data_IF_732040037834
#
_entry.id   IF_732040037834
#
_cell.length_a   1.000
_cell.length_b   1.000
_cell.length_c   1.000
_cell.angle_alpha   90.00
_cell.angle_beta   90.00
_cell.angle_gamma   90.00
#
_symmetry.space_group_name_H-M   'P 1'
#
loop_
_entity.id
_entity.type
_entity.pdbx_description
1 polymer ?
#
# COMPACT_ATOMS: atom_id res chain seq x y z
N UNK A 1 46.32 9.31 -32.42
CA UNK A 1 46.25 7.76 -32.19
C UNK A 1 45.43 8.53 -30.55
N UNK A 2 44.40 8.55 -30.45
CA UNK A 2 43.53 9.08 -29.58
C UNK A 2 42.20 7.93 -29.74
N UNK A 3 41.99 7.05 -29.03
CA UNK A 3 41.32 6.12 -28.17
C UNK A 3 40.07 6.89 -27.18
N UNK A 4 39.17 7.00 -28.13
CA UNK A 4 37.55 7.44 -27.62
C UNK A 4 37.21 6.43 -26.59
N UNK A 5 37.36 6.00 -25.48
CA UNK A 5 36.50 4.96 -24.77
C UNK A 5 35.14 5.59 -24.44
N UNK A 6 34.37 4.78 -24.99
CA UNK A 6 32.97 5.06 -24.71
C UNK A 6 32.91 4.04 -23.42
N UNK A 7 31.88 4.99 -22.39
CA UNK A 7 31.75 5.01 -21.24
C UNK A 7 30.27 4.29 -21.37
N UNK A 8 30.48 3.01 -21.12
CA UNK A 8 28.64 2.26 -20.86
C UNK A 8 28.43 3.12 -19.89
N UNK A 9 27.52 3.97 -19.73
CA UNK A 9 26.40 4.48 -18.58
C UNK A 9 25.84 2.67 -18.10
N UNK A 10 26.07 2.28 -17.02
CA UNK A 10 25.32 1.01 -16.71
C UNK A 10 23.92 2.17 -15.73
N UNK A 11 22.89 1.37 -16.59
CA UNK A 11 21.97 2.22 -15.55
C UNK A 11 21.76 1.44 -13.99
N UNK A 12 21.59 2.39 -13.30
CA UNK A 12 21.50 1.72 -12.11
C UNK A 12 20.11 1.44 -12.08
N UNK A 13 19.91 -0.46 -11.67
CA UNK A 13 18.58 -0.96 -11.53
C UNK A 13 17.17 0.30 -10.90
N UNK A 14 16.60 -0.06 -11.72
CA UNK A 14 14.98 0.88 -11.53
C UNK A 14 14.64 0.70 -10.36
N UNK A 15 14.80 1.73 -9.19
CA UNK A 15 14.14 1.16 -7.70
C UNK A 15 13.04 0.75 -7.43
N UNK A 16 12.44 -0.87 -7.04
CA UNK A 16 11.55 -1.70 -7.17
C UNK A 16 11.35 -2.39 -5.94
N UNK A 17 10.33 -2.66 -5.54
CA UNK A 17 10.00 -3.85 -4.51
C UNK A 17 9.44 -4.78 -5.02
N UNK A 18 10.60 -5.78 -4.72
CA UNK A 18 10.54 -6.94 -5.45
C UNK A 18 10.21 -8.41 -4.29
N UNK A 19 9.74 -9.74 -5.04
CA UNK A 19 9.66 -10.57 -4.09
C UNK A 19 10.78 -10.96 -3.63
N UNK A 20 10.13 -11.39 -2.08
CA UNK A 20 10.52 -11.90 -1.07
C UNK A 20 11.43 -10.39 -0.41
N UNK A 21 11.26 -8.77 -0.40
CA UNK A 21 11.69 -8.08 0.47
C UNK A 21 10.84 -8.08 1.67
N UNK A 22 11.44 -8.40 2.67
CA UNK A 22 10.97 -8.05 3.93
C UNK A 22 10.41 -6.71 4.59
N UNK A 23 9.48 -6.56 5.34
CA UNK A 23 8.13 -5.34 5.89
C UNK A 23 8.01 -5.62 6.93
N UNK A 24 7.56 -4.16 7.44
CA UNK A 24 6.73 -3.96 8.45
C UNK A 24 5.86 -2.84 8.55
N UNK A 25 4.51 -2.89 8.70
CA UNK A 25 3.37 -1.46 8.75
C UNK A 25 3.33 -1.66 10.49
N UNK A 26 3.02 0.07 10.40
CA UNK A 26 2.93 0.56 11.00
C UNK A 26 2.26 1.98 11.26
N UNK A 27 1.03 2.15 11.90
CA UNK A 27 -0.08 3.20 11.29
C UNK A 27 0.03 3.96 13.05
N UNK A 28 0.05 3.25 13.64
CA UNK A 28 -0.06 4.36 15.18
C UNK A 28 1.18 4.09 15.83
N UNK A 29 1.22 5.41 16.82
CA UNK A 29 2.46 5.66 17.61
C UNK A 29 2.52 4.73 18.85
N UNK A 30 3.79 4.87 19.09
CA UNK A 30 4.79 5.40 18.36
C UNK A 30 5.37 4.62 16.93
N UNK A 31 6.22 5.05 16.25
CA UNK A 31 7.01 4.28 14.97
C UNK A 31 8.08 3.29 15.88
N UNK A 32 8.36 2.28 15.33
CA UNK A 32 9.93 1.77 15.49
C UNK A 32 10.27 1.75 14.01
N UNK A 33 11.44 2.68 13.93
CA UNK A 33 12.12 2.94 12.78
C UNK A 33 13.43 2.15 12.67
N UNK A 34 14.17 1.84 13.69
CA UNK A 34 14.94 0.66 13.56
C UNK A 34 14.95 -0.43 13.91
N UNK A 35 14.32 -0.68 11.98
CA UNK A 35 13.36 -2.35 11.82
C UNK A 35 14.77 -3.43 10.90
N UNK A 36 14.78 -4.36 11.19
CA UNK A 36 15.45 -5.23 10.73
C UNK A 36 14.90 -5.54 9.11
N UNK A 37 14.27 -4.83 8.60
CA UNK A 37 13.40 -4.87 7.47
C UNK A 37 13.74 -4.08 6.21
N UNK A 38 13.75 -4.18 4.89
CA UNK A 38 13.90 -3.37 3.80
C UNK A 38 12.58 -2.77 3.51
N UNK A 39 11.71 -2.98 3.86
CA UNK A 39 10.41 -1.85 3.60
C UNK A 39 9.86 -1.80 4.48
N UNK A 40 9.20 -0.18 4.94
CA UNK A 40 8.66 0.19 6.20
C UNK A 40 7.31 1.01 5.16
N UNK A 41 6.00 0.28 5.52
CA UNK A 41 4.50 0.86 5.34
C UNK A 41 4.44 1.70 6.78
N UNK A 42 4.02 3.05 6.49
CA UNK A 42 3.86 4.07 7.36
C UNK A 42 2.97 5.29 7.29
N UNK A 43 2.16 5.72 8.31
CA UNK A 43 1.31 6.48 8.27
C UNK A 43 2.23 7.81 8.24
N UNK A 44 1.46 8.81 7.36
CA UNK A 44 2.40 10.26 7.28
C UNK A 44 2.69 10.88 8.35
N UNK A 45 1.75 11.00 9.52
CA UNK A 45 1.66 11.53 10.68
C UNK A 45 2.59 11.01 12.05
N UNK A 46 3.19 10.13 11.76
CA UNK A 46 3.86 9.18 12.54
C UNK A 46 5.64 9.21 12.59
N UNK A 47 5.65 10.33 10.98
CA UNK A 47 7.47 10.10 11.04
C UNK A 47 7.42 11.77 10.10
N UNK A 48 8.83 11.83 10.11
CA UNK A 48 9.08 13.00 9.85
C UNK A 48 10.20 13.17 8.11
N UNK A 49 10.42 13.72 7.73
CA UNK A 49 11.06 13.82 6.50
C UNK A 49 12.76 13.78 7.16
N UNK A 50 13.04 14.09 8.28
CA UNK A 50 14.25 13.63 8.81
C UNK A 50 14.13 12.15 8.43
N UNK A 51 13.12 11.65 9.33
CA UNK A 51 13.10 10.07 9.48
C UNK A 51 12.76 9.46 8.51
N UNK A 52 12.29 10.16 7.12
CA UNK A 52 12.30 9.08 5.70
C UNK A 52 13.85 9.42 5.51
N UNK A 53 14.35 10.41 5.35
CA UNK A 53 15.78 10.81 4.89
C UNK A 53 16.74 9.53 5.87
N UNK A 54 16.51 9.33 6.87
CA UNK A 54 17.59 8.52 8.01
C UNK A 54 17.08 7.26 7.18
N UNK A 55 16.09 6.37 6.76
CA UNK A 55 15.82 5.75 6.45
C UNK A 55 16.11 4.97 4.83
N UNK A 56 16.39 6.18 3.83
CA UNK A 56 16.64 5.90 2.74
C UNK A 56 18.06 5.98 2.94
N UNK A 57 18.65 6.67 3.42
CA UNK A 57 20.06 6.62 3.78
C UNK A 57 20.68 5.34 4.15
N UNK A 58 19.94 4.52 4.72
CA UNK A 58 19.83 3.02 5.30
C UNK A 58 19.76 2.17 4.03
N UNK A 59 19.07 2.52 3.25
CA UNK A 59 18.31 1.45 2.28
C UNK A 59 17.01 1.11 1.87
N UNK A 60 16.37 1.74 3.25
CA UNK A 60 15.01 1.08 3.53
C UNK A 60 14.25 2.03 2.48
N UNK A 61 12.97 1.54 2.13
CA UNK A 61 12.41 1.89 1.26
C UNK A 61 10.95 2.27 2.28
N UNK A 62 10.09 3.42 1.69
CA UNK A 62 9.07 3.79 2.51
C UNK A 62 7.72 3.87 1.22
N UNK A 63 6.74 3.50 1.89
CA UNK A 63 5.86 3.26 1.46
C UNK A 63 4.76 4.52 2.65
N UNK A 64 3.51 5.42 1.76
CA UNK A 64 2.33 6.33 2.52
C UNK A 64 1.58 5.71 2.63
N UNK A 65 1.08 5.30 3.91
CA UNK A 65 -0.51 4.97 3.90
C UNK A 65 -1.33 6.38 3.79
N UNK A 66 -2.42 6.02 2.48
CA UNK A 66 -3.57 6.84 1.96
C UNK A 66 -4.98 6.31 2.05
N UNK A 67 -5.39 6.70 2.94
CA UNK A 67 -6.59 5.89 2.24
C UNK A 67 -7.63 7.12 1.03
N UNK A 68 -7.60 5.89 0.11
CA UNK A 68 -7.96 6.79 -0.83
C UNK A 68 -10.09 6.47 -1.40
N UNK A 69 -10.41 5.46 -0.81
CA UNK A 69 -11.81 5.33 -1.22
C UNK A 69 -12.64 5.34 0.11
N UNK A 70 -12.28 6.03 1.24
CA UNK A 70 -12.52 6.10 2.45
C UNK A 70 -12.34 7.77 2.60
N UNK A 71 -13.02 8.12 3.78
CA UNK A 71 -12.52 9.63 4.62
C UNK A 71 -12.63 9.55 5.64
N UNK A 72 -11.72 9.87 6.32
CA UNK A 72 -11.35 9.78 7.73
C UNK A 72 -11.98 10.74 8.27
N UNK A 73 -12.32 10.97 9.72
CA UNK A 73 -13.17 11.50 10.49
C UNK A 73 -11.76 13.32 11.27
N UNK A 74 -10.75 12.42 11.03
CA UNK A 74 -9.23 12.91 11.60
C UNK A 74 -8.46 13.59 10.47
N UNK A 75 -8.90 13.26 8.96
CA UNK A 75 -7.68 13.74 7.85
C UNK A 75 -8.32 15.47 7.82
N UNK A 76 -6.62 15.85 7.43
CA UNK A 76 -6.78 17.26 8.28
C UNK A 76 -7.05 18.18 7.00
N UNK A 77 -7.55 17.58 5.57
CA UNK A 77 -7.87 17.59 4.39
C UNK A 77 -9.51 17.72 3.92
N UNK A 78 -10.13 17.61 4.86
CA UNK A 78 -11.54 16.94 5.19
C UNK A 78 -12.59 17.64 4.98
N UNK A 79 -12.43 19.22 5.23
CA UNK A 79 -13.43 20.11 5.08
C UNK A 79 -12.98 20.32 3.29
N UNK A 80 -11.84 20.10 2.42
CA UNK A 80 -12.03 19.91 1.15
C UNK A 80 -12.63 18.89 0.01
N UNK A 81 -13.36 18.26 0.87
CA UNK A 81 -14.38 17.26 0.45
C UNK A 81 -15.89 17.61 0.13
N UNK A 82 -16.03 17.62 -0.87
CA UNK A 82 -18.12 18.28 -0.86
C UNK A 82 -18.74 16.91 -0.52
N UNK A 83 -19.92 17.68 0.34
CA UNK A 83 -20.70 16.54 0.87
C UNK A 83 -21.40 15.58 -0.02
N UNK A 84 -21.55 15.88 -1.48
CA UNK A 84 -22.26 15.12 -2.48
C UNK A 84 -21.42 13.65 -2.90
N UNK A 85 -19.99 13.46 -2.74
CA UNK A 85 -19.08 13.05 -2.44
C UNK A 85 -19.02 11.97 -1.81
N UNK A 86 -19.21 12.26 -0.35
CA UNK A 86 -19.59 11.46 0.92
C UNK A 86 -20.88 10.83 0.85
N UNK A 87 -20.31 9.01 1.15
CA UNK A 87 -21.65 8.15 1.35
C UNK A 87 -21.07 7.92 3.02
N UNK A 88 -21.81 6.48 2.83
CA UNK A 88 -22.77 5.62 4.11
C UNK A 88 -20.82 5.89 5.20
N UNK A 89 -21.32 5.30 6.39
CA UNK A 89 -20.12 4.86 7.43
C UNK A 89 -19.65 3.79 6.65
N UNK A 90 -18.68 3.44 6.93
CA UNK A 90 -18.00 2.04 6.95
C UNK A 90 -18.43 1.34 8.21
N UNK A 91 -18.57 0.74 8.14
CA UNK A 91 -19.30 -0.70 9.40
C UNK A 91 -18.21 -0.81 10.27
N UNK A 92 -17.13 -1.22 9.61
CA UNK A 92 -16.35 -1.76 10.28
C UNK A 92 -15.11 -0.89 11.00
N UNK A 93 -14.88 0.45 10.37
CA UNK A 93 -14.44 1.45 11.16
C UNK A 93 -15.65 2.73 10.50
N UNK A 94 -16.15 3.02 12.03
CA UNK A 94 -17.70 3.78 12.04
C UNK A 94 -17.13 5.70 11.86
N UNK A 95 -15.75 5.62 11.94
CA UNK A 95 -14.83 7.22 11.75
C UNK A 95 -14.74 7.72 10.74
N UNK A 96 -14.85 6.46 9.39
CA UNK A 96 -14.83 6.28 7.70
C UNK A 96 -15.92 6.90 7.34
N UNK A 97 -16.37 7.26 5.99
CA UNK A 97 -17.24 7.18 5.08
C UNK A 97 -17.05 6.84 3.61
N UNK A 98 -17.20 6.61 3.04
CA UNK A 98 -16.94 5.91 2.00
C UNK A 98 -16.98 7.36 1.06
N UNK A 99 -16.53 6.98 -0.19
CA UNK A 99 -16.27 7.94 -1.23
C UNK A 99 -16.84 7.74 -2.49
N UNK A 100 -17.31 8.52 -3.27
CA UNK A 100 -18.23 8.27 -4.86
C UNK A 100 -16.91 8.00 -5.56
N UNK A 101 -15.89 7.02 -5.63
CA UNK A 101 -15.13 7.25 -6.53
C UNK A 101 -15.26 6.96 -8.29
N UNK A 102 -16.53 7.55 -8.26
CA UNK A 102 -17.23 7.67 -9.96
C UNK A 102 -16.77 9.34 -9.92
N UNK A 103 -16.63 10.12 -9.16
CA UNK A 103 -16.80 11.29 -8.86
C UNK A 103 -15.06 11.72 -9.51
N UNK A 104 -14.28 11.43 -9.93
CA UNK A 104 -12.99 11.28 -10.58
C UNK A 104 -12.74 13.23 -10.87
N UNK A 105 -13.56 13.58 -10.95
CA UNK A 105 -13.11 15.04 -11.35
C UNK A 105 -13.19 15.98 -10.06
N UNK A 106 -13.71 15.57 -8.92
CA UNK A 106 -13.55 16.18 -7.47
C UNK A 106 -12.38 14.88 -6.84
N UNK A 107 -11.94 14.02 -7.33
CA UNK A 107 -11.57 12.88 -5.98
C UNK A 107 -10.18 12.87 -6.62
N UNK A 108 -10.02 12.76 -7.85
CA UNK A 108 -8.49 13.26 -8.07
C UNK A 108 -7.03 14.34 -7.99
N UNK A 109 -7.76 15.49 -7.82
CA UNK A 109 -7.13 16.35 -7.20
C UNK A 109 -6.88 16.30 -6.01
N UNK A 110 -7.84 16.18 -5.26
CA UNK A 110 -7.64 16.06 -4.04
C UNK A 110 -6.76 14.26 -3.49
N UNK A 111 -6.65 13.34 -4.28
CA UNK A 111 -5.56 12.30 -4.08
C UNK A 111 -4.59 12.91 -4.94
N UNK A 112 -4.23 13.46 -5.45
CA UNK A 112 -2.69 13.87 -5.97
C UNK A 112 -2.26 14.96 -4.99
N UNK A 113 -2.73 16.05 -4.10
CA UNK A 113 -2.41 16.67 -3.17
C UNK A 113 -1.97 15.65 -2.00
N UNK A 114 -2.76 14.79 -1.88
CA UNK A 114 -2.18 13.80 -0.69
C UNK A 114 -1.06 13.14 -1.06
N UNK A 115 -0.74 12.61 -2.27
CA UNK A 115 -0.06 11.91 -2.99
C UNK A 115 1.85 13.07 -2.81
N UNK A 116 1.33 13.97 -2.87
CA UNK A 116 2.18 14.94 -3.17
C UNK A 116 2.55 15.47 -1.90
N UNK A 117 1.91 15.60 -1.18
CA UNK A 117 2.38 15.41 0.31
C UNK A 117 3.10 14.21 0.95
N UNK A 118 2.70 12.87 0.38
CA UNK A 118 3.60 12.23 0.52
C UNK A 118 5.01 12.32 0.08
N UNK A 119 5.14 12.49 -1.42
CA UNK A 119 6.11 12.39 -2.02
C UNK A 119 7.24 14.05 -1.13
N UNK A 120 6.39 15.28 -1.05
CA UNK A 120 7.14 15.99 -0.34
C UNK A 120 8.17 15.89 1.09
N UNK A 121 7.43 14.76 1.69
CA UNK A 121 8.12 14.38 3.26
C UNK A 121 8.78 13.47 2.78
N UNK A 122 8.90 12.72 1.36
CA UNK A 122 10.05 11.97 1.17
C UNK A 122 9.76 10.15 0.63
N UNK A 123 8.79 10.19 1.20
CA UNK A 123 8.19 8.39 0.99
C UNK A 123 8.70 7.91 -0.64
N UNK A 124 8.69 6.60 -1.18
CA UNK A 124 8.77 6.10 -2.24
C UNK A 124 7.89 5.81 -2.54
N UNK A 125 7.27 5.38 -2.24
CA UNK A 125 5.84 5.01 -2.68
C UNK A 125 4.09 5.14 -1.88
N UNK A 126 2.93 5.01 -2.43
CA UNK A 126 2.03 5.10 -1.84
C UNK A 126 0.81 3.68 -1.32
N UNK A 127 0.59 3.35 -0.23
CA UNK A 127 -0.01 2.36 0.14
C UNK A 127 -2.01 2.96 -0.01
N UNK A 128 -2.73 2.47 -1.07
CA UNK A 128 -3.80 3.47 -1.51
C UNK A 128 -4.85 2.72 -1.10
N UNK A 129 -5.37 2.87 0.04
CA UNK A 129 -6.45 1.90 1.42
C UNK A 129 -7.32 2.29 0.97
N UNK A 130 -8.78 1.10 1.28
CA UNK A 130 -9.71 1.65 1.08
C UNK A 130 -10.31 1.01 -0.40
N UNK A 131 -9.63 0.12 -1.48
CA UNK A 131 -9.94 0.00 -3.05
C UNK A 131 -11.21 -0.77 -3.63
N UNK A 132 -11.80 -1.29 -2.11
CA UNK A 132 -12.62 -2.26 -2.23
C UNK A 132 -14.05 -1.36 -1.99
N UNK A 133 -14.33 -0.26 -2.53
CA UNK A 133 -15.50 0.49 -2.71
C UNK A 133 -16.52 -0.45 -3.19
N UNK A 134 -16.40 -0.91 -4.13
CA UNK A 134 -17.36 -1.90 -4.84
C UNK A 134 -17.71 -2.95 -4.62
N UNK A 135 -16.90 -3.65 -3.17
CA UNK A 135 -17.79 -4.63 -2.24
C UNK A 135 -18.47 -4.03 -1.42
N UNK A 136 -18.47 -3.08 -0.80
CA UNK A 136 -19.10 -2.74 0.00
C UNK A 136 -20.46 -1.55 -0.10
N UNK A 137 -21.26 -1.35 0.88
CA UNK A 137 -21.90 -0.70 0.69
C UNK A 137 -21.94 1.11 1.28
N UNK A 138 -21.57 1.46 -0.25
CA UNK A 138 -20.93 2.78 -0.15
C UNK A 138 -22.05 3.87 -0.11
N UNK A 139 -23.26 3.24 -0.29
CA UNK A 139 -24.63 4.37 -0.16
C UNK A 139 -24.45 5.08 -2.28
N UNK A 140 -23.35 4.45 -2.57
CA UNK A 140 -23.36 4.89 -3.90
C UNK A 140 -23.59 3.40 -4.59
N UNK A 141 -23.45 3.72 -6.26
CA UNK A 141 -23.96 2.68 -7.15
C UNK A 141 -22.70 2.37 -8.10
N UNK A 142 -21.59 1.80 -7.23
CA UNK A 142 -20.36 1.62 -7.27
C UNK A 142 -19.74 0.41 -8.10
N UNK A 143 -19.41 0.03 -9.18
CA UNK A 143 -19.30 -1.23 -9.55
C UNK A 143 -17.77 -1.59 -9.45
N UNK A 144 -17.54 -2.70 -10.05
CA UNK A 144 -16.28 -3.08 -10.15
C UNK A 144 -15.54 -2.33 -11.24
N UNK A 145 -16.09 -2.14 -12.77
CA UNK A 145 -15.16 -1.39 -13.77
C UNK A 145 -14.93 0.61 -12.67
N UNK A 146 -16.03 0.75 -11.87
CA UNK A 146 -15.54 2.24 -11.11
C UNK A 146 -14.45 1.89 -10.77
N UNK A 147 -13.98 1.37 -9.63
CA UNK A 147 -13.21 0.56 -8.77
C UNK A 147 -11.74 0.27 -9.80
N UNK A 148 -11.82 0.21 -10.67
CA UNK A 148 -10.53 -0.55 -11.83
C UNK A 148 -10.34 0.87 -12.57
N UNK A 149 -11.13 1.47 -13.22
CA UNK A 149 -11.07 3.13 -13.81
C UNK A 149 -10.52 3.99 -12.61
N UNK A 150 -10.89 4.10 -11.00
CA UNK A 150 -10.30 4.62 -10.09
C UNK A 150 -9.01 4.90 -10.20
N UNK A 151 -8.58 3.35 -9.83
CA UNK A 151 -7.15 2.78 -9.56
C UNK A 151 -6.47 3.54 -10.52
N UNK A 152 -6.65 2.96 -11.77
CA UNK A 152 -5.97 3.08 -12.93
C UNK A 152 -5.15 4.33 -13.06
N UNK A 153 -6.48 5.46 -12.42
CA UNK A 153 -5.98 6.91 -12.63
C UNK A 153 -5.09 7.29 -11.61
N UNK A 154 -5.49 6.47 -10.25
CA UNK A 154 -4.10 6.96 -9.09
C UNK A 154 -2.78 6.44 -9.32
N UNK A 155 -2.96 5.02 -10.24
CA UNK A 155 -1.43 4.60 -10.32
C UNK A 155 -0.71 5.64 -11.57
N UNK A 156 -1.62 6.16 -12.13
CA UNK A 156 -1.05 7.33 -13.41
C UNK A 156 -0.43 8.47 -12.47
N UNK A 157 -1.16 9.23 -11.42
CA UNK A 157 -0.54 9.60 -10.89
C UNK A 157 0.32 9.95 -9.59
N UNK A 158 0.76 9.17 -9.33
CA UNK A 158 1.51 8.03 -8.31
C UNK A 158 2.98 8.19 -8.98
N UNK A 159 2.71 7.55 -10.38
CA UNK A 159 3.44 7.40 -11.55
C UNK A 159 4.37 8.91 -11.57
N UNK A 160 3.23 9.92 -11.97
CA UNK A 160 3.46 11.13 -12.36
C UNK A 160 4.46 12.16 -11.55
N UNK A 161 4.12 11.42 -10.20
CA UNK A 161 5.07 12.55 -9.14
C UNK A 161 6.60 11.61 -8.90
N UNK A 162 6.30 10.58 -9.57
CA UNK A 162 7.85 9.63 -9.78
C UNK A 162 7.34 8.61 -7.98
N UNK A 163 6.29 8.59 -7.36
CA UNK A 163 6.14 7.80 -6.40
C UNK A 163 5.74 5.99 -7.02
N UNK A 164 5.94 5.29 -6.46
CA UNK A 164 5.37 3.95 -6.43
C UNK A 164 3.96 3.77 -6.43
N UNK A 165 3.07 2.68 -6.33
CA UNK A 165 1.78 2.26 -5.94
C UNK A 165 1.61 0.82 -5.67
N UNK A 166 0.37 0.61 -4.32
CA UNK A 166 0.60 -0.66 -4.44
C UNK A 166 -1.21 -0.91 -4.89
N UNK A 167 -1.32 -2.15 -4.71
CA UNK A 167 -2.64 -2.72 -4.49
C UNK A 167 -2.63 -3.49 -3.34
N UNK A 168 -3.70 -2.57 -2.30
CA UNK A 168 -4.52 -2.81 -1.01
C UNK A 168 -5.81 -3.60 -1.02
N UNK A 169 -5.69 -5.36 -0.95
CA UNK A 169 -6.67 -6.09 -0.97
C UNK A 169 -7.13 -6.12 -2.26
N UNK A 170 -8.56 -6.16 -2.50
CA UNK A 170 -8.92 -6.56 -3.73
C UNK A 170 -8.74 -7.16 -4.85
N UNK A 171 -8.51 -8.51 -3.82
CA UNK A 171 -8.08 -9.89 -4.86
C UNK A 171 -8.64 -10.34 -5.50
N UNK A 172 -9.76 -9.65 -6.22
CA UNK A 172 -10.91 -10.05 -7.36
C UNK A 172 -10.13 -9.01 -8.29
N UNK A 173 -9.65 -8.11 -8.11
CA UNK A 173 -9.07 -7.27 -9.13
C UNK A 173 -7.63 -7.41 -9.29
N UNK A 174 -6.93 -8.33 -9.01
CA UNK A 174 -5.45 -8.54 -9.27
C UNK A 174 -5.06 -8.74 -10.58
N UNK A 175 -5.63 -9.27 -11.55
CA UNK A 175 -5.31 -9.86 -13.40
C UNK A 175 -5.71 -8.49 -13.77
N UNK A 176 -6.63 -7.82 -13.82
CA UNK A 176 -7.00 -6.59 -13.76
C UNK A 176 -5.79 -5.34 -13.86
N UNK A 177 -5.03 -4.94 -12.62
CA UNK A 177 -4.65 -3.85 -12.29
C UNK A 177 -3.15 -4.57 -11.93
N UNK A 178 -2.48 -5.75 -12.47
CA UNK A 178 -1.51 -5.61 -11.84
C UNK A 178 -0.50 -4.93 -12.92
N UNK A 179 -0.61 -4.72 -13.99
CA UNK A 179 0.44 -3.89 -15.10
C UNK A 179 0.63 -2.42 -14.90
N UNK A 180 -0.20 -1.86 -13.79
CA UNK A 180 -0.51 -0.77 -13.77
C UNK A 180 0.41 -0.32 -12.04
N UNK A 181 0.55 -1.62 -11.25
CA UNK A 181 0.69 -1.66 -9.54
C UNK A 181 1.85 -2.26 -10.02
N UNK A 182 2.93 -1.75 -8.47
CA UNK A 182 3.99 -1.68 -8.19
C UNK A 182 3.86 -3.31 -7.24
N UNK A 183 3.57 -3.25 -6.41
CA UNK A 183 3.28 -4.58 -5.41
C UNK A 183 1.88 -4.72 -4.93
N UNK A 184 2.03 -5.43 -3.92
CA UNK A 184 0.41 -5.93 -3.15
C UNK A 184 0.61 -6.14 -1.78
N UNK A 185 -0.44 -5.34 -1.37
CA UNK A 185 -0.79 -5.50 0.21
C UNK A 185 -1.87 -6.41 0.57
N UNK A 186 -2.30 -7.33 1.41
CA UNK A 186 -3.17 -7.82 1.79
C UNK A 186 -3.45 -8.06 3.46
N UNK A 187 -4.59 -8.12 3.37
CA UNK A 187 -4.74 -8.09 4.89
C UNK A 187 -5.34 -9.66 5.22
N UNK A 188 -4.98 -10.30 5.70
CA UNK A 188 -5.70 -11.61 6.32
C UNK A 188 -5.56 -12.70 5.26
N UNK A 189 -4.90 -12.56 4.67
CA UNK A 189 -4.91 -13.49 2.85
C UNK A 189 -5.19 -14.94 3.71
N UNK A 190 -4.53 -15.27 4.61
CA UNK A 190 -4.23 -16.58 4.63
C UNK A 190 -5.67 -16.79 5.64
N UNK A 191 -6.41 -16.15 6.58
CA UNK A 191 -7.93 -16.47 6.88
C UNK A 191 -8.85 -16.48 6.10
N UNK A 192 -8.26 -15.53 4.96
CA UNK A 192 -9.69 -15.43 4.14
C UNK A 192 -9.47 -16.37 2.61
N UNK A 193 -8.68 -17.25 2.78
CA UNK A 193 -7.93 -18.28 1.87
C UNK A 193 -8.07 -17.43 0.53
N UNK A 194 -7.71 -15.85 0.38
CA UNK A 194 -7.34 -15.35 -1.19
C UNK A 194 -5.88 -15.00 -1.36
N UNK A 195 -5.16 -15.83 -0.84
CA UNK A 195 -3.38 -15.95 -0.85
C UNK A 195 -3.43 -16.10 -2.64
N UNK A 196 -3.78 -16.67 -3.22
CA UNK A 196 -3.32 -17.58 -4.30
C UNK A 196 -3.55 -16.36 -5.24
N UNK A 197 -5.02 -15.85 -5.19
CA UNK A 197 -5.40 -14.71 -6.23
C UNK A 197 -4.32 -13.41 -6.60
N UNK A 198 -2.96 -13.22 -5.65
CA UNK A 198 -1.81 -12.34 -5.36
C UNK A 198 -0.90 -12.87 -6.34
N UNK A 199 -0.46 -14.40 -6.58
CA UNK A 199 0.61 -15.18 -7.15
C UNK A 199 0.71 -13.96 -8.83
N UNK A 200 -0.04 -13.66 -9.52
CA UNK A 200 0.79 -12.83 -10.44
C UNK A 200 1.69 -11.98 -10.47
N UNK A 201 1.40 -11.40 -8.88
CA UNK A 201 3.04 -10.28 -8.49
C UNK A 201 3.94 -11.20 -8.64
N UNK A 202 4.47 -12.44 -7.74
CA UNK A 202 5.38 -12.83 -7.86
C UNK A 202 5.97 -13.67 -9.00
N UNK A 203 5.08 -13.67 -9.60
CA UNK A 203 5.43 -14.44 -11.62
C UNK A 203 5.51 -13.73 -11.96
N UNK A 204 5.87 -12.17 -11.78
CA UNK A 204 6.32 -10.74 -12.23
C UNK A 204 7.48 -10.55 -11.21
N UNK A 205 8.00 -11.14 -10.35
CA UNK A 205 9.33 -10.49 -9.80
C UNK A 205 8.85 -9.31 -8.74
N UNK A 206 7.26 -9.04 -8.39
CA UNK A 206 6.75 -8.06 -7.49
C UNK A 206 6.67 -8.39 -6.62
N UNK A 207 6.55 -7.18 -5.15
CA UNK A 207 6.21 -7.89 -3.42
C UNK A 207 4.70 -7.92 -3.37
N UNK A 208 4.47 -9.35 -2.50
CA UNK A 208 3.27 -9.22 -1.98
C UNK A 208 3.55 -9.66 -0.47
N UNK A 209 3.11 -8.33 0.35
CA UNK A 209 2.94 -7.59 1.90
C UNK A 209 1.76 -8.64 2.27
N UNK A 210 1.76 -8.96 3.58
CA UNK A 210 0.37 -9.52 4.11
C UNK A 210 0.66 -9.66 5.35
N UNK A 211 -0.87 -9.16 5.84
CA UNK A 211 -0.50 -8.84 7.50
C UNK A 211 -2.01 -9.66 8.06
N UNK A 212 -1.81 -10.59 8.69
CA UNK A 212 -2.49 -11.51 9.72
C UNK A 212 -2.58 -10.99 10.88
N UNK A 213 -3.45 -11.27 11.82
CA UNK A 213 -4.09 -10.60 13.02
C UNK A 213 -3.92 -11.25 14.00
N UNK A 214 -3.72 -10.84 14.97
CA UNK A 214 -3.29 -11.50 16.48
C UNK A 214 -4.87 -11.69 17.11
N UNK A 215 -5.52 -10.81 17.21
CA UNK A 215 -7.29 -10.85 17.46
C UNK A 215 -8.10 -12.00 16.72
N UNK A 216 -7.44 -12.53 15.32
CA UNK A 216 -8.36 -13.96 14.84
C UNK A 216 -7.13 -15.13 15.25
N UNK A 217 -8.23 -15.74 15.52
CA UNK A 217 -7.30 -17.74 15.86
C UNK A 217 -6.56 -17.83 14.34
N UNK A 218 -5.33 -18.19 14.86
CA UNK A 218 -4.52 -18.02 13.62
C UNK A 218 -3.25 -19.17 14.46
N UNK A 219 -2.85 -20.12 13.58
CA UNK A 219 -1.79 -20.58 13.30
C UNK A 219 -0.77 -20.04 12.56
N UNK A 220 0.24 -19.20 13.17
CA UNK A 220 1.54 -18.43 12.38
C UNK A 220 2.29 -19.15 11.73
N UNK A 221 2.86 -20.45 12.01
CA UNK A 221 3.75 -21.46 11.09
C UNK A 221 3.05 -21.92 10.18
N UNK A 222 1.61 -22.42 10.29
CA UNK A 222 1.30 -23.00 8.99
C UNK A 222 0.53 -21.88 7.62
N UNK A 223 0.21 -20.54 8.08
CA UNK A 223 0.41 -19.20 7.59
C UNK A 223 1.48 -19.54 6.34
N UNK A 224 2.18 -19.35 7.29
CA UNK A 224 4.11 -18.95 6.66
C UNK A 224 4.14 -20.30 5.86
N UNK A 225 3.77 -21.53 5.87
CA UNK A 225 3.55 -22.11 4.74
C UNK A 225 3.22 -21.83 3.87
N UNK A 226 1.99 -21.24 3.56
CA UNK A 226 1.40 -20.49 2.30
C UNK A 226 1.68 -19.44 1.88
N UNK A 227 2.30 -18.67 2.92
CA UNK A 227 2.77 -17.61 2.39
C UNK A 227 3.88 -17.92 1.59
N UNK A 228 5.14 -19.01 2.09
CA UNK A 228 5.96 -19.05 1.67
C UNK A 228 5.85 -19.56 0.44
N UNK A 229 4.45 -20.20 -0.09
CA UNK A 229 4.34 -21.19 -1.74
C UNK A 229 3.49 -19.85 -2.36
N UNK A 230 3.48 -18.49 -2.06
CA UNK A 230 2.86 -18.04 -2.69
C UNK A 230 3.80 -16.76 -3.20
N UNK A 231 5.05 -16.85 -2.38
CA UNK A 231 6.13 -15.46 -2.41
C UNK A 231 5.71 -15.03 -1.98
N UNK A 232 5.04 -14.75 -0.71
CA UNK A 232 4.72 -13.76 0.15
C UNK A 232 5.39 -13.45 1.45
N UNK A 233 5.68 -11.93 1.74
CA UNK A 233 6.32 -11.80 3.21
C UNK A 233 4.93 -11.64 3.62
N UNK A 234 4.37 -12.12 4.64
CA UNK A 234 3.61 -12.57 5.82
C UNK A 234 3.97 -11.62 6.92
N UNK A 235 3.48 -10.65 7.74
CA UNK A 235 3.57 -10.35 9.09
C UNK A 235 2.24 -10.73 10.34
N UNK A 236 2.73 -10.90 11.37
CA UNK A 236 1.81 -10.90 12.49
C UNK A 236 1.55 -9.90 13.33
N UNK A 237 0.47 -9.15 13.26
CA UNK A 237 0.50 -7.93 13.85
C UNK A 237 -0.60 -7.62 14.69
N UNK A 238 -1.09 -6.68 15.64
CA UNK A 238 -2.37 -6.41 15.92
C UNK A 238 -2.72 -5.21 14.97
N UNK A 239 -4.03 -5.33 15.72
CA UNK A 239 -5.04 -4.70 14.91
C UNK A 239 -4.81 -3.13 14.78
N UNK A 240 -4.50 -2.45 15.32
CA UNK A 240 -4.34 -1.17 15.47
C UNK A 240 -2.89 -0.90 14.63
N UNK A 241 -2.00 -1.88 14.43
CA UNK A 241 -0.36 -1.82 13.57
C UNK A 241 0.07 -0.93 14.08
N UNK A 242 0.47 -1.45 15.30
CA UNK A 242 1.70 -0.96 16.21
C UNK A 242 2.85 -1.38 16.04
N UNK A 243 3.50 -0.96 16.84
CA UNK A 243 5.35 -1.58 16.45
C UNK A 243 5.67 -3.12 16.36
N UNK A 244 5.16 -3.89 16.82
CA UNK A 244 5.30 -5.44 17.70
C UNK A 244 4.80 -6.19 16.39
N UNK A 245 5.73 -7.66 16.03
CA UNK A 245 5.10 -8.17 14.60
C UNK A 245 5.83 -9.82 14.82
N UNK A 246 5.26 -10.62 14.47
CA UNK A 246 5.85 -11.43 13.78
C UNK A 246 6.24 -11.82 12.80
N UNK A 247 7.36 -12.22 12.01
CA UNK A 247 7.63 -12.24 10.14
C UNK A 247 7.49 -13.58 9.82
N UNK A 248 7.54 -13.79 8.39
CA UNK A 248 7.95 -14.88 7.76
C UNK A 248 8.09 -14.58 6.38
N UNK A 249 8.73 -14.14 5.78
CA UNK A 249 10.25 -15.20 5.97
C UNK A 249 10.84 -14.35 7.42
N UNK A 250 11.60 -14.66 8.03
CA UNK A 250 11.89 -13.98 8.95
C UNK A 250 13.33 -13.08 8.24
N UNK A 251 13.46 -11.68 9.05
CA UNK A 251 14.08 -10.71 8.25
C UNK A 251 15.42 -10.89 8.20
N UNK A 252 16.26 -10.74 7.26
CA UNK A 252 17.65 -10.97 7.48
C UNK A 252 19.09 -10.10 7.91
#
# INVERSE_FOLDING_TARGET
MALAGSVFMLSLPAFAFSAGDSWDWQLTEPAELNRPVKVLDLHPSIVSPEDLAALKSKGIKTICYVSVGTLERTSPDRANFPSEIIGNTYDDWPDERFLDIRRLDVLLPLMAARFESCKSMGFDAIEPDNMDVHDNDSGFPITEQHAVAYIRLLAGTARGLGLKIGQKNVPDLTEKLIDVLDFAIAESCYQDRTCKAYSAYNDAGKAIFDAEYIDKPIHFTKACTIAEKYGISMILKDRDLTAPALWCPEPN
#
